data_IF_686281623307
#
_entry.id   IF_686281623307
#
_cell.length_a   1.000
_cell.length_b   1.000
_cell.length_c   1.000
_cell.angle_alpha   90.00
_cell.angle_beta   90.00
_cell.angle_gamma   90.00
#
_symmetry.space_group_name_H-M   'P 1'
#
loop_
_entity.id
_entity.type
_entity.pdbx_description
1 polymer ?
#
# COMPACT_ATOMS: atom_id res chain seq x y z
N UNK A 1 -14.55 -15.54 -17.73
CA UNK A 1 -13.19 -16.03 -17.19
C UNK A 1 -13.67 -16.91 -15.83
N UNK A 2 -12.40 -17.49 -15.77
CA UNK A 2 -12.72 -18.82 -14.77
C UNK A 2 -12.06 -18.51 -12.87
N UNK A 3 -13.04 -17.94 -12.69
CA UNK A 3 -13.51 -17.62 -11.30
C UNK A 3 -12.37 -18.05 -10.08
N UNK A 4 -12.29 -19.96 -10.24
CA UNK A 4 -11.55 -20.61 -9.96
C UNK A 4 -10.13 -20.52 -9.99
N UNK A 5 -9.54 -20.48 -11.23
CA UNK A 5 -8.32 -19.89 -11.56
C UNK A 5 -7.94 -18.91 -10.92
N UNK A 6 -9.16 -17.53 -10.35
CA UNK A 6 -8.33 -16.33 -9.72
C UNK A 6 -8.79 -16.69 -8.33
N UNK A 7 -9.41 -17.12 -8.03
CA UNK A 7 -9.74 -17.38 -6.03
C UNK A 7 -8.25 -18.69 -5.70
N UNK A 8 -8.25 -19.35 -6.82
CA UNK A 8 -7.03 -20.43 -6.58
C UNK A 8 -5.07 -19.56 -6.47
N UNK A 9 -5.67 -18.46 -7.67
CA UNK A 9 -3.86 -17.73 -7.31
C UNK A 9 -4.04 -16.66 -6.78
N UNK A 10 -5.22 -16.15 -5.76
CA UNK A 10 -5.77 -14.81 -5.39
C UNK A 10 -5.19 -16.04 -3.47
N UNK A 11 -6.04 -17.13 -3.13
CA UNK A 11 -5.41 -17.73 -2.03
C UNK A 11 -3.79 -18.20 -1.97
N UNK A 12 -3.38 -18.57 -2.85
CA UNK A 12 -1.33 -18.68 -2.89
C UNK A 12 -0.87 -17.20 -2.80
N UNK A 13 -1.47 -16.14 -3.49
CA UNK A 13 -0.43 -14.83 -3.37
C UNK A 13 -0.71 -14.50 -2.08
N UNK A 14 -2.05 -14.79 -0.92
CA UNK A 14 -2.23 -14.13 0.35
C UNK A 14 -1.27 -15.47 0.75
N UNK A 15 -1.09 -16.44 0.68
CA UNK A 15 -0.28 -17.22 1.34
C UNK A 15 0.75 -16.89 1.28
N UNK A 16 1.65 -16.81 0.17
CA UNK A 16 2.86 -15.84 0.57
C UNK A 16 3.33 -15.20 0.67
N UNK A 17 2.34 -14.33 0.89
CA UNK A 17 2.21 -12.90 1.53
C UNK A 17 2.57 -13.29 3.53
N UNK A 18 1.51 -14.06 3.70
CA UNK A 18 1.84 -14.49 5.13
C UNK A 18 3.03 -15.02 5.52
N UNK A 19 3.40 -16.17 4.97
CA UNK A 19 4.94 -16.17 4.57
C UNK A 19 5.46 -15.60 4.56
N UNK A 20 5.38 -14.63 4.02
CA UNK A 20 6.90 -13.37 4.10
C UNK A 20 6.64 -12.38 5.23
N UNK A 21 5.58 -12.20 5.59
CA UNK A 21 5.46 -11.43 7.03
C UNK A 21 5.88 -12.19 8.16
N UNK A 22 5.53 -13.65 8.50
CA UNK A 22 5.62 -14.62 8.99
C UNK A 22 7.98 -14.70 9.23
N UNK A 23 8.19 -14.71 7.88
CA UNK A 23 9.45 -14.67 7.97
C UNK A 23 10.27 -12.97 8.67
N UNK A 24 9.69 -12.06 8.22
CA UNK A 24 10.10 -10.78 8.51
C UNK A 24 9.92 -10.87 10.16
N UNK A 25 9.15 -10.94 10.76
CA UNK A 25 8.36 -11.15 12.11
C UNK A 25 9.93 -12.51 13.17
N UNK A 26 10.01 -13.45 12.62
CA UNK A 26 10.86 -14.33 12.70
C UNK A 26 12.34 -13.35 13.00
N UNK A 27 13.00 -12.96 12.18
CA UNK A 27 13.81 -12.09 11.71
C UNK A 27 13.90 -10.84 12.76
N UNK A 28 12.83 -10.59 13.00
CA UNK A 28 12.85 -9.66 13.94
C UNK A 28 12.92 -9.34 15.18
N UNK A 29 11.66 -10.60 15.82
CA UNK A 29 11.60 -10.89 17.32
C UNK A 29 12.82 -11.97 17.81
N UNK A 30 13.22 -12.96 17.56
CA UNK A 30 13.74 -13.57 18.33
C UNK A 30 15.46 -13.55 18.11
N UNK A 31 15.71 -12.72 19.12
CA UNK A 31 16.95 -12.67 19.69
C UNK A 31 17.91 -13.85 19.63
N UNK A 32 16.89 -14.68 20.33
CA UNK A 32 17.60 -16.14 20.86
C UNK A 32 17.42 -17.08 19.58
N UNK A 33 16.81 -17.18 18.59
CA UNK A 33 17.01 -17.87 17.45
C UNK A 33 18.55 -17.34 16.79
N UNK A 34 18.88 -16.48 16.70
CA UNK A 34 20.48 -16.06 16.07
C UNK A 34 21.89 -16.07 17.21
N UNK A 35 20.80 -16.42 18.61
CA UNK A 35 21.90 -17.08 19.54
C UNK A 35 22.49 -18.27 19.13
N UNK A 36 21.25 -19.16 19.45
CA UNK A 36 21.21 -20.50 18.78
C UNK A 36 21.73 -21.15 17.62
N UNK A 37 21.30 -21.09 16.83
CA UNK A 37 21.70 -21.27 15.49
C UNK A 37 22.50 -20.68 14.65
N UNK A 38 22.99 -18.94 14.71
CA UNK A 38 23.84 -18.31 13.96
C UNK A 38 24.83 -18.97 13.89
N UNK A 39 25.46 -19.35 15.24
CA UNK A 39 26.40 -20.70 14.90
C UNK A 39 26.90 -21.30 14.04
N UNK A 40 25.74 -22.08 13.76
CA UNK A 40 25.69 -23.11 12.76
C UNK A 40 25.54 -22.77 11.20
N UNK A 41 24.76 -22.06 11.17
CA UNK A 41 24.62 -20.56 9.47
C UNK A 41 26.16 -20.59 9.55
N UNK A 42 26.54 -19.62 10.03
CA UNK A 42 27.75 -19.03 9.90
C UNK A 42 28.85 -19.96 9.99
N UNK A 43 29.27 -20.98 10.32
CA UNK A 43 30.21 -22.14 10.17
C UNK A 43 29.54 -23.13 8.59
N UNK A 44 28.42 -23.42 8.80
CA UNK A 44 28.16 -24.10 7.29
C UNK A 44 28.90 -22.75 5.98
N UNK A 45 28.40 -21.25 6.17
CA UNK A 45 28.97 -20.42 5.40
C UNK A 45 30.81 -20.51 5.07
N UNK A 46 31.36 -20.80 6.24
CA UNK A 46 32.61 -20.87 6.20
C UNK A 46 33.35 -21.85 5.47
N UNK A 47 32.17 -23.34 5.55
CA UNK A 47 32.72 -24.25 5.01
C UNK A 47 32.39 -24.28 3.65
N UNK A 48 31.46 -23.55 3.09
CA UNK A 48 31.44 -23.15 1.88
C UNK A 48 32.10 -22.28 1.41
N UNK A 49 32.68 -21.43 1.87
CA UNK A 49 33.60 -20.52 1.30
C UNK A 49 34.90 -21.50 0.93
N UNK A 50 35.28 -22.63 1.83
CA UNK A 50 36.88 -23.15 1.93
C UNK A 50 36.18 -24.62 0.68
N UNK A 51 35.44 -24.82 0.31
CA UNK A 51 34.70 -25.91 -0.44
C UNK A 51 35.10 -25.11 -2.06
N UNK A 52 34.57 -23.72 -2.24
CA UNK A 52 34.77 -23.11 -3.67
C UNK A 52 36.59 -22.71 -3.87
N UNK A 53 37.29 -22.17 -2.63
CA UNK A 53 38.56 -21.98 -2.90
C UNK A 53 39.52 -22.83 -2.88
N UNK A 54 39.12 -24.69 -2.57
CA UNK A 54 39.55 -25.74 -2.74
C UNK A 54 39.62 -25.89 -4.03
N UNK A 55 38.03 -25.43 -4.86
CA UNK A 55 37.67 -25.98 -6.07
C UNK A 55 38.71 -25.25 -7.15
N UNK A 56 38.66 -23.78 -6.93
CA UNK A 56 39.05 -22.70 -7.87
C UNK A 56 40.82 -23.22 -7.68
N UNK A 57 41.53 -23.40 -6.56
CA UNK A 57 42.71 -24.22 -6.91
C UNK A 57 42.94 -25.66 -7.40
N UNK A 58 42.44 -26.47 -7.21
CA UNK A 58 42.68 -27.62 -7.98
C UNK A 58 42.10 -28.40 -8.86
N UNK A 59 41.09 -27.40 -9.75
CA UNK A 59 40.25 -27.66 -10.65
C UNK A 59 40.06 -29.26 -11.26
N UNK A 60 40.02 -30.19 -10.14
CA UNK A 60 39.85 -31.14 -10.37
C UNK A 60 38.19 -31.67 -10.39
N UNK A 61 37.66 -32.69 -11.42
CA UNK A 61 36.79 -32.80 -11.76
C UNK A 61 35.74 -33.39 -10.25
N UNK A 62 36.76 -34.54 -9.71
CA UNK A 62 36.27 -35.02 -8.24
C UNK A 62 36.20 -33.90 -7.17
N UNK A 63 36.87 -33.20 -7.08
CA UNK A 63 36.44 -31.87 -6.38
C UNK A 63 35.74 -30.71 -6.81
N UNK A 64 35.21 -30.71 -7.87
CA UNK A 64 34.13 -30.05 -8.19
C UNK A 64 32.57 -30.71 -8.00
N UNK A 65 32.61 -32.18 -7.74
CA UNK A 65 31.34 -32.73 -7.55
C UNK A 65 30.96 -32.94 -5.62
N UNK A 66 32.06 -32.67 -5.22
CA UNK A 66 31.98 -32.86 -3.52
C UNK A 66 31.62 -31.01 -3.13
N UNK A 67 32.25 -30.09 -3.95
CA UNK A 67 31.84 -28.71 -3.77
C UNK A 67 30.50 -28.43 -4.16
N UNK A 68 29.99 -29.08 -5.63
CA UNK A 68 28.90 -29.01 -5.92
C UNK A 68 27.70 -29.67 -4.96
N UNK A 69 27.88 -30.73 -4.27
CA UNK A 69 26.97 -31.16 -2.65
C UNK A 69 27.17 -31.02 -1.72
N UNK A 70 28.39 -30.06 -1.05
CA UNK A 70 28.39 -29.32 -0.22
C UNK A 70 27.10 -27.90 -0.22
N UNK A 71 27.21 -27.37 -1.64
CA UNK A 71 26.81 -26.00 -2.16
C UNK A 71 25.44 -26.13 -1.96
N UNK A 72 24.76 -27.47 -2.29
CA UNK A 72 23.48 -28.12 -2.98
C UNK A 72 22.25 -27.29 -1.58
N UNK A 73 22.45 -27.12 -0.28
CA UNK A 73 21.52 -27.03 0.28
C UNK A 73 21.80 -25.26 0.25
N UNK A 74 22.19 -24.18 0.19
CA UNK A 74 22.81 -23.17 -0.06
C UNK A 74 22.59 -22.61 -1.59
N UNK A 75 22.18 -23.68 -2.91
CA UNK A 75 21.91 -23.88 -4.33
C UNK A 75 20.41 -23.89 -3.83
N UNK A 76 19.63 -24.39 -3.50
CA UNK A 76 17.80 -24.81 -2.96
C UNK A 76 17.73 -23.33 -2.25
N UNK A 77 18.64 -22.70 -1.34
CA UNK A 77 18.03 -21.74 -0.53
C UNK A 77 18.07 -20.64 -1.68
N UNK A 78 18.84 -20.09 -2.21
CA UNK A 78 19.34 -19.29 -3.51
C UNK A 78 18.15 -19.41 -4.47
N UNK A 79 17.64 -20.92 -5.17
CA UNK A 79 16.59 -20.78 -6.12
C UNK A 79 15.50 -20.32 -5.42
N UNK A 80 14.64 -20.80 -4.04
CA UNK A 80 14.18 -20.22 -2.85
C UNK A 80 13.98 -18.52 -3.60
N UNK A 81 15.29 -17.96 -2.53
CA UNK A 81 15.24 -16.42 -2.35
C UNK A 81 15.17 -15.72 -3.82
N UNK A 82 15.66 -16.14 -4.85
CA UNK A 82 15.27 -15.74 -6.39
C UNK A 82 13.48 -15.58 -6.54
N UNK A 83 12.91 -16.39 -6.04
CA UNK A 83 11.41 -16.83 -6.13
C UNK A 83 10.69 -15.85 -5.56
N UNK A 84 11.42 -16.05 -4.41
CA UNK A 84 10.63 -14.94 -3.12
C UNK A 84 11.12 -14.26 -2.75
N UNK A 85 12.00 -12.78 -3.20
CA UNK A 85 12.88 -11.74 -3.20
C UNK A 85 11.51 -11.08 -4.13
N UNK A 86 10.98 -10.81 -5.36
CA UNK A 86 10.02 -10.06 -5.67
C UNK A 86 9.35 -10.11 -5.23
N UNK A 87 8.64 -11.08 -4.44
CA UNK A 87 7.17 -11.01 -3.82
C UNK A 87 7.20 -9.92 -2.68
N UNK A 88 8.48 -10.23 -1.74
CA UNK A 88 8.99 -9.40 -1.19
C UNK A 88 8.69 -7.87 -1.13
N UNK A 89 10.10 -7.60 -2.33
CA UNK A 89 9.80 -6.66 -2.94
C UNK A 89 8.66 -5.65 -2.78
N UNK A 90 7.64 -6.10 -3.96
CA UNK A 90 6.38 -6.01 -4.46
C UNK A 90 5.20 -5.79 -2.71
N UNK A 91 5.57 -7.04 -1.79
CA UNK A 91 4.94 -6.50 -0.78
C UNK A 91 5.39 -5.61 0.26
N UNK A 92 6.73 -4.82 0.12
CA UNK A 92 6.89 -3.70 1.03
C UNK A 92 6.96 -2.64 0.42
N UNK A 93 6.82 -2.73 -1.00
CA UNK A 93 6.08 -1.54 -1.76
C UNK A 93 4.43 -1.15 -1.61
N UNK A 94 3.70 -2.28 -1.06
CA UNK A 94 2.24 -2.08 -0.96
C UNK A 94 2.04 -1.33 0.50
N UNK A 95 3.13 -2.25 1.06
CA UNK A 95 2.92 -1.94 2.72
C UNK A 95 3.70 -0.33 2.23
N UNK A 96 4.42 0.40 2.69
CA UNK A 96 4.81 1.20 2.04
C UNK A 96 3.84 2.79 1.63
N UNK A 97 3.12 2.57 0.62
CA UNK A 97 1.84 2.20 -0.12
C UNK A 97 0.95 2.69 0.86
N UNK A 98 0.37 1.70 1.76
CA UNK A 98 -0.23 1.96 2.39
C UNK A 98 -0.24 2.56 3.99
N UNK A 99 1.13 2.92 4.25
CA UNK A 99 1.73 3.54 5.52
C UNK A 99 1.62 4.74 4.70
N UNK A 100 1.96 5.48 4.19
CA UNK A 100 2.33 6.75 3.57
C UNK A 100 0.50 7.03 3.18
N UNK A 101 -0.47 6.78 2.81
CA UNK A 101 -1.98 6.74 2.34
C UNK A 101 -2.90 6.42 4.24
N UNK A 102 -1.73 6.26 5.17
CA UNK A 102 -2.53 6.15 6.36
C UNK A 102 -1.88 7.51 7.54
N UNK A 103 -0.51 7.41 7.70
CA UNK A 103 0.27 8.47 8.20
C UNK A 103 -0.11 9.87 7.45
N UNK A 104 -0.13 10.34 6.20
CA UNK A 104 -0.39 11.58 5.79
C UNK A 104 -1.13 11.91 5.93
N UNK A 105 -2.59 11.81 5.70
CA UNK A 105 -4.42 12.11 6.18
C UNK A 105 -4.42 12.54 7.76
N UNK A 106 -3.21 11.49 8.63
CA UNK A 106 -3.53 11.21 9.85
C UNK A 106 -2.56 12.21 10.55
N UNK A 107 -1.70 12.61 10.36
CA UNK A 107 -0.77 13.88 10.60
C UNK A 107 -2.09 15.21 10.17
N UNK A 108 -2.02 15.03 8.66
CA UNK A 108 -3.29 16.05 8.71
C UNK A 108 -4.61 16.91 9.62
N UNK A 109 -4.96 15.55 10.04
CA UNK A 109 -6.33 15.26 10.69
C UNK A 109 -5.25 16.07 12.52
N UNK A 110 -4.39 15.41 12.78
CA UNK A 110 -4.02 15.87 14.67
C UNK A 110 -3.39 17.69 14.21
N UNK A 111 -2.49 18.04 13.19
CA UNK A 111 -1.99 19.18 13.08
C UNK A 111 -3.61 20.56 12.83
N UNK A 112 -4.93 19.83 12.31
CA UNK A 112 -6.30 20.34 11.95
C UNK A 112 -6.49 20.83 13.58
N UNK A 113 -6.94 19.17 14.25
CA UNK A 113 -7.39 19.37 15.50
C UNK A 113 -6.40 19.82 16.66
N UNK A 114 -4.91 19.84 16.60
CA UNK A 114 -4.37 21.04 17.63
C UNK A 114 -4.11 22.08 17.18
N UNK A 115 -4.27 22.76 16.24
CA UNK A 115 -4.59 24.31 15.69
C UNK A 115 -5.70 24.91 15.65
N UNK A 116 -6.99 23.92 16.79
CA UNK A 116 -8.02 24.21 16.57
C UNK A 116 -8.97 24.13 15.57
N UNK A 117 -8.54 23.73 14.10
CA UNK A 117 -9.49 24.24 12.91
C UNK A 117 -10.73 22.95 13.10
N UNK A 118 -10.36 22.05 13.47
CA UNK A 118 -11.17 20.73 14.09
C UNK A 118 -11.38 20.54 15.27
N UNK A 119 -12.75 20.97 15.61
CA UNK A 119 -12.99 19.96 17.31
C UNK A 119 -13.68 19.08 16.91
N UNK A 120 -13.14 17.42 17.17
CA UNK A 120 -13.78 16.84 17.36
C UNK A 120 -14.64 16.48 18.01
N UNK A 121 -15.93 16.39 18.57
CA UNK A 121 -16.97 16.21 20.06
C UNK A 121 -16.64 15.21 20.60
N UNK A 122 -15.90 14.08 20.03
CA UNK A 122 -16.19 12.27 20.62
C UNK A 122 -14.73 11.72 20.17
N UNK A 123 -14.26 11.19 21.21
CA UNK A 123 -12.87 9.98 20.55
C UNK A 123 -13.49 8.87 19.70
N UNK A 124 -14.25 8.73 19.60
CA UNK A 124 -15.20 7.94 18.67
C UNK A 124 -15.46 8.04 17.39
N UNK A 125 -15.37 9.85 17.05
CA UNK A 125 -15.58 10.13 16.14
C UNK A 125 -14.03 10.60 15.08
N UNK A 126 -12.81 10.39 16.22
CA UNK A 126 -11.38 10.62 15.80
C UNK A 126 -11.43 9.06 15.63
N UNK A 127 -11.81 7.97 15.72
CA UNK A 127 -11.28 6.54 15.47
C UNK A 127 -11.77 6.51 14.25
N UNK A 128 -13.05 6.76 14.38
CA UNK A 128 -13.89 6.82 12.54
C UNK A 128 -12.90 7.47 11.58
N UNK A 129 -11.91 8.64 11.97
CA UNK A 129 -11.96 9.60 11.22
C UNK A 129 -10.38 8.74 10.62
N UNK A 130 -9.93 8.16 11.73
CA UNK A 130 -8.35 7.21 11.56
C UNK A 130 -8.88 6.23 11.11
N UNK A 131 -10.00 5.37 10.86
CA UNK A 131 -10.07 4.42 9.82
C UNK A 131 -10.31 4.88 8.43
N UNK A 132 -11.18 5.76 8.25
CA UNK A 132 -11.90 6.29 7.28
C UNK A 132 -11.13 7.15 6.00
N UNK A 133 -10.78 8.12 6.48
CA UNK A 133 -9.86 9.06 5.70
C UNK A 133 -9.18 8.35 5.09
N UNK A 134 -7.73 7.30 5.67
CA UNK A 134 -6.88 7.10 4.84
C UNK A 134 -7.48 6.10 3.64
N UNK A 135 -8.43 5.42 3.57
CA UNK A 135 -8.89 4.81 2.35
C UNK A 135 -9.23 5.64 1.53
N UNK A 136 -10.23 6.92 1.89
CA UNK A 136 -10.35 7.69 0.60
C UNK A 136 -8.91 8.52 0.22
N UNK A 137 -8.26 8.72 1.57
CA UNK A 137 -6.66 9.24 0.69
C UNK A 137 -6.26 8.38 -0.41
N UNK A 138 -6.40 6.94 0.07
CA UNK A 138 -5.63 6.45 -0.97
C UNK A 138 -6.45 6.06 -2.47
N UNK A 139 -7.52 6.12 -2.46
CA UNK A 139 -8.37 6.35 -3.89
C UNK A 139 -8.04 7.37 -4.29
N UNK A 140 -8.12 8.69 -3.98
CA UNK A 140 -8.70 9.91 -4.22
C UNK A 140 -6.90 10.69 -4.55
N UNK A 141 -5.48 10.41 -3.93
CA UNK A 141 -4.80 10.30 -4.12
C UNK A 141 -3.79 9.35 -4.46
N UNK A 142 -4.77 8.61 -5.16
CA UNK A 142 -3.67 7.05 -5.73
C UNK A 142 -2.77 7.59 -7.02
N UNK A 143 -3.31 8.26 -7.68
CA UNK A 143 -2.58 8.81 -9.28
C UNK A 143 -0.86 9.60 -8.43
N UNK A 144 -1.46 10.69 -7.13
CA UNK A 144 0.10 11.54 -6.82
C UNK A 144 0.85 10.24 -5.94
N UNK A 145 0.16 9.39 -5.42
CA UNK A 145 0.87 8.60 -4.44
C UNK A 145 1.99 7.68 -5.06
N UNK A 146 1.33 7.60 -6.18
CA UNK A 146 2.05 6.15 -7.50
C UNK A 146 2.78 7.18 -8.35
N UNK A 147 2.50 8.77 -8.36
CA UNK A 147 3.57 9.24 -8.83
C UNK A 147 5.09 9.27 -8.15
N UNK A 148 4.71 10.00 -6.48
CA UNK A 148 5.80 9.51 -5.80
C UNK A 148 6.54 8.38 -5.63
N UNK A 149 5.92 6.89 -5.80
CA UNK A 149 6.28 5.37 -6.14
C UNK A 149 7.37 5.58 -6.84
N UNK A 150 6.87 6.13 -8.48
CA UNK A 150 7.16 5.88 -9.59
C UNK A 150 9.06 6.82 -9.03
N UNK A 151 8.87 8.06 -8.41
CA UNK A 151 10.11 8.25 -8.44
C UNK A 151 11.45 7.72 -7.59
N UNK A 152 10.84 7.23 -6.44
CA UNK A 152 11.39 5.92 -6.09
C UNK A 152 12.02 5.03 -6.77
N UNK A 153 11.37 4.33 -7.50
CA UNK A 153 11.56 2.79 -8.48
C UNK A 153 12.19 3.67 -9.56
N UNK A 154 12.28 4.88 -10.27
CA UNK A 154 13.56 5.62 -10.91
C UNK A 154 14.92 5.27 -10.06
N UNK A 155 14.55 5.97 -8.76
CA UNK A 155 16.09 6.31 -8.50
C UNK A 155 16.54 4.57 -8.10
N UNK A 156 15.81 3.73 -8.24
CA UNK A 156 16.19 2.28 -7.90
C UNK A 156 16.53 1.38 -9.48
N UNK A 157 15.87 1.73 -10.56
CA UNK A 157 15.82 1.04 -11.52
C UNK A 157 16.57 1.65 -12.34
N UNK A 158 17.65 2.39 -12.10
CA UNK A 158 19.12 2.83 -12.88
C UNK A 158 19.58 1.61 -13.21
N UNK A 159 19.29 0.84 -14.68
CA UNK A 159 19.67 0.05 -15.11
C UNK A 159 20.64 -1.10 -14.99
N UNK A 160 21.48 -0.93 -13.57
CA UNK A 160 21.96 -2.15 -13.23
C UNK A 160 21.82 -2.75 -11.92
N UNK A 161 20.35 -3.05 -11.91
CA UNK A 161 20.06 -3.54 -10.41
C UNK A 161 18.43 -4.04 -11.03
N UNK A 162 19.31 -5.83 -11.30
CA UNK A 162 18.18 -6.62 -11.28
C UNK A 162 17.42 -7.16 -12.61
N UNK A 163 17.45 -8.18 -12.73
CA UNK A 163 16.89 -9.18 -13.86
C UNK A 163 15.19 -8.79 -14.21
N UNK A 164 14.43 -7.95 -12.58
CA UNK A 164 12.53 -8.28 -12.07
C UNK A 164 12.48 -7.15 -13.01
N UNK A 165 11.09 -7.50 -13.25
CA UNK A 165 10.21 -5.96 -13.58
C UNK A 165 9.51 -5.70 -12.58
N UNK A 166 9.82 -5.29 -11.40
CA UNK A 166 9.42 -4.46 -9.92
C UNK A 166 8.77 -3.66 -9.99
N UNK A 167 8.90 -2.78 -11.35
CA UNK A 167 8.12 -1.42 -11.51
C UNK A 167 6.58 -1.73 -11.95
N UNK A 168 6.58 -2.84 -13.01
CA UNK A 168 5.50 -3.33 -13.95
C UNK A 168 4.52 -4.27 -12.78
N UNK A 169 5.63 -4.82 -11.88
CA UNK A 169 4.68 -5.49 -10.87
C UNK A 169 4.28 -4.59 -10.14
N UNK A 170 4.73 -3.28 -9.58
CA UNK A 170 4.44 -2.78 -8.52
C UNK A 170 3.29 -2.05 -9.20
N UNK A 171 3.11 -1.38 -10.32
CA UNK A 171 2.42 -0.96 -10.88
C UNK A 171 1.11 -1.75 -11.18
N UNK A 172 1.12 -2.85 -11.45
CA UNK A 172 -0.35 -3.31 -11.34
C UNK A 172 -1.17 -3.59 -10.05
N UNK A 173 -0.05 -3.59 -9.19
CA UNK A 173 -0.72 -4.00 -7.40
C UNK A 173 -1.61 -2.45 -7.29
N UNK A 174 -0.93 -1.51 -7.68
CA UNK A 174 -0.87 0.08 -6.62
C UNK A 174 -1.71 0.98 -7.58
N UNK A 175 -2.42 0.11 -8.93
CA UNK A 175 -3.59 0.48 -9.66
C UNK A 175 -4.51 1.25 -9.13
N UNK A 176 -5.46 1.88 -9.64
CA UNK A 176 -6.50 2.76 -8.95
C UNK A 176 -7.37 1.30 -8.49
N UNK A 177 -7.78 0.54 -9.55
CA UNK A 177 -8.62 -0.29 -9.09
C UNK A 177 -8.61 -1.84 -8.69
N UNK A 178 -7.31 -2.25 -8.64
CA UNK A 178 -6.22 -2.87 -7.69
C UNK A 178 -6.39 -2.48 -5.89
N UNK A 179 -6.02 -1.35 -6.11
CA UNK A 179 -5.97 -0.64 -4.40
C UNK A 179 -7.72 -0.36 -4.23
N UNK A 180 -8.53 -0.30 -4.84
CA UNK A 180 -10.05 -0.49 -4.69
C UNK A 180 -10.23 -1.60 -4.21
N UNK A 181 -10.07 -2.90 -4.64
CA UNK A 181 -10.02 -4.00 -4.88
C UNK A 181 -9.16 -4.67 -3.23
N UNK A 182 -8.06 -4.10 -3.20
CA UNK A 182 -7.44 -4.45 -2.21
C UNK A 182 -8.14 -3.45 -0.63
N UNK A 183 -8.73 -2.61 -0.75
CA UNK A 183 -9.30 -1.88 0.24
C UNK A 183 -10.54 -2.25 0.44
N UNK A 184 -11.46 -3.39 -0.34
CA UNK A 184 -12.86 -4.26 -0.29
C UNK A 184 -12.63 -5.56 0.55
N UNK A 185 -11.50 -5.94 0.07
CA UNK A 185 -11.12 -7.37 0.53
C UNK A 185 -10.34 -7.21 2.11
N UNK A 186 -9.65 -5.92 2.54
CA UNK A 186 -9.09 -6.17 3.95
C UNK A 186 -10.25 -5.75 4.54
N UNK A 187 -11.51 -4.77 3.87
CA UNK A 187 -12.61 -4.87 4.69
C UNK A 187 -13.58 -5.94 5.42
N UNK A 188 -13.68 -6.33 3.98
CA UNK A 188 -14.30 -8.03 4.15
C UNK A 188 -13.54 -9.31 5.24
N UNK A 189 -12.05 -9.16 4.90
CA UNK A 189 -11.61 -10.07 6.26
C UNK A 189 -11.65 -9.44 7.47
N UNK A 190 -11.92 -8.32 7.68
CA UNK A 190 -12.02 -7.26 8.63
C UNK A 190 -13.32 -7.68 9.25
N UNK A 191 -14.43 -7.53 8.99
CA UNK A 191 -15.77 -8.33 8.97
C UNK A 191 -15.95 -9.83 9.21
N UNK A 192 -15.13 -10.60 8.60
CA UNK A 192 -15.26 -11.85 8.66
C UNK A 192 -14.12 -12.30 10.37
N UNK A 193 -13.25 -11.24 10.86
CA UNK A 193 -12.35 -11.12 12.14
C UNK A 193 -13.82 -11.15 13.17
N UNK A 194 -14.12 -10.17 12.85
CA UNK A 194 -14.72 -9.29 13.77
C UNK A 194 -16.44 -10.20 14.17
N UNK A 195 -16.93 -11.53 13.33
CA UNK A 195 -17.67 -12.10 13.47
C UNK A 195 -17.33 -13.27 14.27
N UNK A 196 -15.92 -13.84 13.45
CA UNK A 196 -15.84 -15.21 14.57
C UNK A 196 -15.08 -14.20 15.93
N UNK A 197 -15.15 -13.29 16.21
CA UNK A 197 -14.56 -13.28 17.67
C UNK A 197 -15.73 -12.63 18.66
N UNK A 198 -17.10 -12.19 17.58
CA UNK A 198 -18.26 -11.65 18.52
C UNK A 198 -19.14 -13.38 18.59
N UNK A 199 -18.98 -14.64 17.93
CA UNK A 199 -19.51 -15.76 17.94
C UNK A 199 -18.45 -16.93 18.99
N UNK A 200 -17.27 -16.47 19.35
CA UNK A 200 -16.80 -16.92 20.50
C UNK A 200 -16.83 -15.91 21.91
N UNK A 201 -18.13 -15.32 22.03
CA UNK A 201 -18.10 -14.53 23.58
C UNK A 201 -16.43 -14.01 23.61
N UNK A 202 -15.71 -13.97 23.56
CA UNK A 202 -14.49 -13.27 23.80
C UNK A 202 -14.57 -11.41 23.96
N UNK A 203 -15.47 -11.41 23.96
CA UNK A 203 -16.53 -10.04 24.24
C UNK A 203 -15.91 -9.02 25.45
N UNK A 204 -14.97 -8.54 25.45
CA UNK A 204 -14.45 -7.61 26.29
C UNK A 204 -15.18 -5.74 25.38
N UNK A 205 -16.16 -5.76 26.72
CA UNK A 205 -16.93 -4.67 26.60
C UNK A 205 -16.82 -3.27 25.40
N UNK A 206 -15.35 -3.15 25.60
CA UNK A 206 -14.62 -1.81 24.87
C UNK A 206 -14.26 -2.10 23.29
N UNK A 207 -14.37 -3.56 22.33
CA UNK A 207 -14.56 -4.06 21.49
C UNK A 207 -15.55 -3.16 20.55
N UNK A 208 -16.82 -3.62 20.69
CA UNK A 208 -17.82 -2.90 20.16
C UNK A 208 -18.04 -1.70 19.73
N UNK A 209 -17.39 -0.96 20.30
CA UNK A 209 -17.76 0.27 19.52
C UNK A 209 -16.55 0.45 18.18
N UNK A 210 -15.21 -0.26 18.41
CA UNK A 210 -14.37 -0.61 17.52
C UNK A 210 -14.98 -1.45 16.16
N UNK A 211 -15.54 -2.41 16.55
CA UNK A 211 -16.27 -3.27 15.55
C UNK A 211 -17.55 -2.50 14.78
N UNK A 212 -18.29 -1.05 15.23
CA UNK A 212 -18.91 -0.36 14.49
C UNK A 212 -18.43 0.48 14.08
N UNK A 213 -17.51 1.11 14.16
CA UNK A 213 -16.30 1.87 13.72
C UNK A 213 -15.95 1.42 12.30
N UNK A 214 -15.62 0.17 11.89
CA UNK A 214 -14.91 -0.64 11.16
C UNK A 214 -16.08 -0.85 9.98
N UNK A 215 -17.12 -1.20 10.62
CA UNK A 215 -18.32 -1.64 9.85
C UNK A 215 -19.42 -0.21 9.09
N UNK A 216 -19.34 1.12 10.14
CA UNK A 216 -19.83 1.93 9.27
C UNK A 216 -18.72 2.20 8.54
N UNK A 217 -17.46 2.30 8.50
CA UNK A 217 -16.22 3.31 7.87
C UNK A 217 -16.28 2.55 6.79
N UNK A 218 -16.74 0.98 6.30
CA UNK A 218 -17.26 0.06 5.25
C UNK A 218 -18.36 0.26 4.69
N UNK A 219 -19.59 1.02 5.20
CA UNK A 219 -20.50 1.34 4.60
C UNK A 219 -19.96 2.49 3.54
N UNK A 220 -19.92 3.53 4.45
CA UNK A 220 -19.22 5.04 3.51
C UNK A 220 -18.11 4.73 2.45
N UNK A 221 -17.33 3.96 2.55
CA UNK A 221 -16.39 3.74 1.56
C UNK A 221 -17.13 2.72 0.32
N UNK A 222 -18.02 1.85 0.69
CA UNK A 222 -19.14 1.21 -0.63
C UNK A 222 -20.00 2.46 -1.55
N UNK A 223 -20.81 3.18 -0.44
CA UNK A 223 -21.59 4.64 -1.10
C UNK A 223 -20.49 5.75 -1.60
N UNK A 224 -19.13 5.50 -0.97
CA UNK A 224 -18.09 6.70 -1.48
C UNK A 224 -17.68 6.20 -3.06
N UNK A 225 -17.00 5.26 -2.98
CA UNK A 225 -17.01 4.42 -4.40
C UNK A 225 -17.90 4.44 -5.40
N UNK A 226 -19.01 4.15 -4.90
CA UNK A 226 -20.74 4.21 -6.03
C UNK A 226 -20.68 5.64 -6.35
N UNK A 227 -20.63 6.53 -5.54
CA UNK A 227 -20.87 7.77 -6.13
C UNK A 227 -19.15 8.20 -6.98
N UNK A 228 -18.20 7.49 -6.75
CA UNK A 228 -17.05 8.22 -8.07
C UNK A 228 -17.72 7.35 -9.07
N UNK A 229 -17.89 5.75 -9.04
CA UNK A 229 -18.79 5.05 -10.16
C UNK A 229 -19.74 6.07 -11.12
N UNK A 230 -21.07 6.86 -10.68
CA UNK A 230 -22.03 7.32 -11.12
C UNK A 230 -20.96 8.89 -11.84
N UNK A 231 -20.21 9.17 -11.16
CA UNK A 231 -19.30 10.42 -11.45
C UNK A 231 -18.68 10.39 -12.55
N UNK A 232 -17.74 9.04 -12.94
CA UNK A 232 -17.60 8.70 -14.13
C UNK A 232 -18.66 8.87 -15.39
N UNK A 233 -19.71 8.34 -14.87
CA UNK A 233 -20.84 7.68 -16.15
C UNK A 233 -21.60 9.16 -16.38
N UNK A 234 -21.22 9.90 -15.84
CA UNK A 234 -22.06 11.25 -15.89
C UNK A 234 -20.91 11.82 -16.59
N UNK A 235 -21.82 12.87 -17.41
CA UNK A 235 -21.01 13.86 -18.20
C UNK A 235 -20.87 15.24 -17.26
N UNK A 236 -21.36 15.54 -16.16
CA UNK A 236 -21.19 16.13 -15.40
C UNK A 236 -19.62 16.42 -14.51
N UNK A 237 -19.05 17.63 -15.03
CA UNK A 237 -17.41 17.96 -14.69
C UNK A 237 -17.99 19.05 -13.55
N UNK A 238 -17.34 18.22 -12.40
CA UNK A 238 -17.50 19.56 -11.59
C UNK A 238 -16.37 20.65 -12.01
N UNK A 239 -15.21 20.14 -12.21
CA UNK A 239 -14.75 21.49 -12.44
C UNK A 239 -14.82 22.61 -13.78
N UNK A 240 -15.77 21.69 -14.68
CA UNK A 240 -16.76 22.80 -15.64
C UNK A 240 -17.85 23.46 -15.19
N UNK A 241 -18.54 23.25 -14.18
CA UNK A 241 -19.26 23.93 -13.33
C UNK A 241 -18.83 24.84 -12.49
N UNK A 242 -17.37 24.71 -11.82
CA UNK A 242 -16.91 25.88 -11.71
C UNK A 242 -16.12 26.54 -12.08
N UNK A 243 -15.66 26.18 -13.06
CA UNK A 243 -14.96 27.19 -14.15
C UNK A 243 -16.09 28.12 -15.00
N UNK A 244 -17.79 27.53 -14.79
CA UNK A 244 -18.76 28.22 -15.21
C UNK A 244 -19.10 29.31 -14.16
N UNK A 245 -19.05 28.84 -12.89
CA UNK A 245 -19.60 29.69 -11.27
C UNK A 245 -18.39 30.86 -11.41
N UNK A 246 -17.06 30.65 -12.35
CA UNK A 246 -15.86 31.75 -11.85
C UNK A 246 -15.98 32.55 -12.98
N UNK A 247 -16.35 32.23 -13.99
CA UNK A 247 -16.71 33.21 -15.17
C UNK A 247 -17.67 34.03 -15.21
N UNK A 248 -19.39 33.30 -14.23
CA UNK A 248 -20.12 34.00 -14.21
C UNK A 248 -20.29 35.16 -12.88
N UNK A 249 -19.36 34.89 -12.24
CA UNK A 249 -19.12 35.37 -11.26
C UNK A 249 -17.93 37.12 -11.70
N UNK A 250 -17.12 36.61 -12.52
CA UNK A 250 -16.14 37.44 -13.16
C UNK A 250 -16.68 38.56 -14.03
N UNK A 251 -17.92 37.98 -14.84
CA UNK A 251 -18.81 38.89 -15.81
C UNK A 251 -19.49 39.89 -14.82
N UNK A 252 -20.34 39.03 -13.82
CA UNK A 252 -20.80 40.11 -13.31
C UNK A 252 -20.06 41.37 -12.71
N UNK A 253 -19.10 41.04 -12.02
CA UNK A 253 -17.85 41.86 -11.59
C UNK A 253 -17.55 42.72 -12.40
N UNK A 254 -17.38 42.72 -13.65
CA UNK A 254 -16.92 43.44 -14.81
C UNK A 254 -18.22 44.79 -15.31
N UNK A 255 -19.16 43.81 -15.54
CA UNK A 255 -20.47 44.59 -15.43
C UNK A 255 -21.00 45.67 -14.49
N UNK A 256 -20.27 45.40 -13.51
CA UNK A 256 -20.95 46.42 -12.05
C UNK A 256 -19.74 47.71 -12.01
N UNK A 257 -18.55 47.01 -12.60
CA UNK A 257 -17.45 47.86 -12.82
C UNK A 257 -17.77 48.63 -14.04
N UNK A 258 -18.28 48.47 -15.03
CA UNK A 258 -18.60 49.03 -16.40
C UNK A 258 -19.84 50.05 -16.08
N UNK A 259 -20.58 49.62 -15.17
CA UNK A 259 -21.83 51.12 -15.12
C UNK A 259 -21.16 51.70 -13.94
N UNK A 260 -20.35 51.82 -13.24
CA UNK A 260 -19.62 52.80 -12.30
C UNK A 260 -18.62 53.89 -13.47
N UNK A 261 -18.36 53.94 -14.39
CA UNK A 261 -17.61 54.26 -15.35
C UNK A 261 -18.05 55.58 -15.77
N UNK A 262 -18.15 56.91 -15.46
CA UNK A 262 -18.95 58.38 -16.06
C UNK A 262 -19.05 58.19 -17.33
N UNK A 263 -19.91 58.18 -18.02
CA UNK A 263 -19.70 58.80 -20.00
C UNK A 263 -19.19 60.01 -19.62
N UNK A 264 -17.71 60.20 -20.16
CA UNK A 264 -16.79 61.59 -20.55
C UNK A 264 -17.12 61.56 -22.11
N UNK A 265 -18.53 61.59 -22.02
CA UNK A 265 -18.66 62.01 -23.86
C UNK A 265 -19.75 63.10 -23.40
N UNK A 266 -19.40 64.12 -23.17
CA UNK A 266 -20.20 65.63 -23.18
C UNK A 266 -19.17 66.93 -23.00
N UNK A 267 -17.99 67.03 -23.81
CA UNK A 267 -17.39 68.17 -23.92
C UNK A 267 -17.09 68.38 -25.22
N UNK A 268 -18.10 68.83 -26.03
CA UNK A 268 -17.33 69.92 -27.02
C UNK A 268 -17.06 71.54 -26.54
#
# INVERSE_FOLDING_TARGET
MNYFKEIRSTLILVGIFFIGYKLILLVSFEKEFFHSYGGYIFGYIIVCIIAIIIQIQFKKKMIQKITNVVLFPLGVISAFAVVIFPFLMVFLFICLYFIITAVTPLFLLNYLNNNGYLEFATDLTILYGVVTIPVFFAVFFNYQIRNLFYFFTTIVNDSRYGPYEIRELTDYFISERNVRFLIYFLYFLAVIVINVLEYQESFLIGIAAYDNIILQSFITFIAFDKVLSLLKDLEFKPSDFLRKIICSISKKLEDMNNYNKPSNNDIN
#
